data_IF_919419283340
#
_entry.id   IF_919419283340
#
_cell.length_a   1.000
_cell.length_b   1.000
_cell.length_c   1.000
_cell.angle_alpha   90.00
_cell.angle_beta   90.00
_cell.angle_gamma   90.00
#
_symmetry.space_group_name_H-M   'P 1'
#
loop_
_entity.id
_entity.type
_entity.pdbx_description
1 polymer ?
#
# COMPACT_ATOMS: atom_id res chain seq x y z
N UNK A 1 4.83 9.67 2.43
CA UNK A 1 4.39 9.76 1.08
C UNK A 1 3.94 11.51 1.21
N UNK A 2 5.03 12.29 0.77
CA UNK A 2 4.74 13.71 0.08
C UNK A 2 5.50 13.84 -0.83
N UNK A 3 4.33 15.07 -1.38
CA UNK A 3 5.19 15.69 -2.59
C UNK A 3 6.52 16.01 -2.66
N UNK A 4 7.28 15.78 -3.84
CA UNK A 4 8.60 15.76 -3.67
C UNK A 4 9.19 17.00 -4.98
N UNK A 5 8.25 17.81 -5.35
CA UNK A 5 8.63 18.54 -7.08
C UNK A 5 8.48 19.82 -6.12
N UNK A 6 8.37 20.32 -4.88
CA UNK A 6 8.11 21.56 -4.62
C UNK A 6 9.45 22.06 -3.74
N UNK A 7 10.34 23.28 -3.82
CA UNK A 7 11.19 23.93 -3.72
C UNK A 7 11.40 23.62 -2.34
N UNK A 8 12.56 22.88 -1.84
CA UNK A 8 12.25 22.22 -0.34
C UNK A 8 12.28 20.76 0.29
N UNK A 9 11.53 20.33 -0.86
CA UNK A 9 11.64 18.71 -0.53
C UNK A 9 12.72 18.00 -0.31
N UNK A 10 13.50 18.56 -0.86
CA UNK A 10 14.91 17.70 -0.94
C UNK A 10 15.04 17.57 0.39
N UNK A 11 15.37 18.84 1.42
CA UNK A 11 15.72 19.46 2.91
C UNK A 11 14.80 18.95 3.87
N UNK A 12 13.36 18.53 3.29
CA UNK A 12 12.52 18.07 4.51
C UNK A 12 12.65 16.67 4.39
N UNK A 13 12.77 16.12 3.92
CA UNK A 13 13.46 14.56 3.29
C UNK A 13 12.05 13.80 2.67
N UNK A 14 11.00 15.18 2.12
CA UNK A 14 9.62 14.15 1.12
C UNK A 14 9.99 13.44 -0.02
N UNK A 15 8.72 13.04 -0.29
CA UNK A 15 9.54 11.79 -1.30
C UNK A 15 10.66 11.02 -1.49
N UNK A 16 11.16 10.78 -0.20
CA UNK A 16 12.47 9.69 0.32
C UNK A 16 11.38 8.29 0.58
N UNK A 17 11.96 7.52 0.11
CA UNK A 17 11.57 5.64 0.40
C UNK A 17 10.47 5.39 -0.36
N UNK A 18 9.71 6.38 -1.34
CA UNK A 18 8.37 6.10 -1.84
C UNK A 18 8.77 4.72 -3.09
N UNK A 19 8.14 4.07 -3.19
CA UNK A 19 8.60 2.66 -3.64
C UNK A 19 7.32 2.76 -4.91
N UNK A 20 7.51 2.41 -6.20
CA UNK A 20 6.84 3.17 -6.95
C UNK A 20 6.31 1.00 -7.27
N UNK A 21 4.60 1.44 -7.28
CA UNK A 21 4.26 0.12 -7.39
C UNK A 21 4.36 -0.85 -8.94
N UNK A 22 4.62 -0.04 -10.03
CA UNK A 22 4.66 -0.89 -11.19
C UNK A 22 5.88 -1.06 -11.36
N UNK A 23 7.11 -1.13 -10.83
CA UNK A 23 8.40 -1.91 -10.81
C UNK A 23 8.38 -2.79 -9.73
N UNK A 24 7.87 -3.19 -9.32
CA UNK A 24 7.68 -4.33 -7.96
C UNK A 24 6.84 -5.65 -8.75
N UNK A 25 7.68 -7.05 -8.44
CA UNK A 25 6.91 -7.90 -8.67
C UNK A 25 5.51 -8.47 -8.39
N UNK A 26 4.43 -8.07 -9.40
CA UNK A 26 3.32 -8.50 -9.20
C UNK A 26 2.42 -7.30 -8.55
N UNK A 27 3.26 -5.94 -9.11
CA UNK A 27 2.27 -4.64 -9.31
C UNK A 27 1.92 -4.00 -7.56
N UNK A 28 2.06 -4.54 -6.95
CA UNK A 28 1.36 -4.28 -5.52
C UNK A 28 2.88 -4.12 -4.29
N UNK A 29 3.24 -3.11 -3.87
CA UNK A 29 4.33 -2.34 -3.10
C UNK A 29 3.88 -2.66 -1.81
N UNK A 30 4.75 -3.35 -0.94
CA UNK A 30 4.97 -3.23 0.70
C UNK A 30 5.60 -1.87 1.11
N UNK A 31 4.65 -0.82 1.35
CA UNK A 31 4.67 0.31 2.29
C UNK A 31 3.88 0.78 2.91
N UNK A 32 4.34 1.15 3.74
CA UNK A 32 3.18 2.05 4.35
C UNK A 32 2.37 2.85 4.06
N UNK A 33 0.72 3.06 3.98
CA UNK A 33 0.63 4.23 2.88
C UNK A 33 -0.19 5.24 4.34
N UNK A 34 -0.74 4.49 5.95
CA UNK A 34 -1.31 5.34 6.32
C UNK A 34 -0.15 5.67 7.67
N UNK A 35 -0.79 6.45 8.13
CA UNK A 35 0.65 7.21 9.50
C UNK A 35 0.48 6.48 10.29
N UNK A 36 1.40 6.96 11.42
CA UNK A 36 1.37 5.71 12.15
C UNK A 36 0.57 5.81 13.38
N UNK A 37 -0.28 6.90 13.48
CA UNK A 37 -1.61 7.02 14.57
C UNK A 37 -2.80 5.55 14.23
N UNK A 38 -2.94 5.65 12.70
CA UNK A 38 -3.87 5.25 12.36
C UNK A 38 -3.22 3.22 11.36
N UNK A 39 -2.31 2.96 11.42
CA UNK A 39 -1.21 2.12 10.84
C UNK A 39 -2.14 1.13 11.41
N UNK A 40 -2.22 -0.16 10.01
CA UNK A 40 -3.41 -0.94 10.42
C UNK A 40 -4.59 -1.39 10.97
N UNK A 41 -5.37 -0.11 10.59
CA UNK A 41 -6.74 0.19 10.81
C UNK A 41 -7.30 -0.23 9.43
N UNK A 42 -8.52 -1.02 9.70
CA UNK A 42 -9.59 -1.56 8.95
C UNK A 42 -10.13 -0.43 8.15
N UNK A 43 -11.01 -0.44 7.07
CA UNK A 43 -12.24 0.68 6.98
C UNK A 43 -13.36 -0.42 5.87
N UNK A 44 -12.50 -1.38 5.26
CA UNK A 44 -12.99 -2.04 4.20
C UNK A 44 -13.06 -3.64 4.13
N UNK A 45 -14.53 -4.14 4.37
CA UNK A 45 -14.45 -5.32 4.66
C UNK A 45 -15.12 -5.77 3.65
N UNK A 46 -14.84 -6.90 2.24
CA UNK A 46 -15.11 -6.70 1.28
C UNK A 46 -16.01 -8.37 1.68
N UNK A 47 -17.69 -8.22 1.29
CA UNK A 47 -18.61 -9.32 1.21
C UNK A 47 -18.29 -9.90 0.30
N UNK A 48 -18.86 -11.35 -0.05
CA UNK A 48 -18.84 -12.21 -1.12
C UNK A 48 -20.18 -12.06 -2.04
N UNK A 49 -21.00 -11.21 -1.74
CA UNK A 49 -22.09 -11.10 -2.72
C UNK A 49 -21.94 -10.09 -3.53
N UNK A 50 -22.68 -10.71 -5.03
CA UNK A 50 -22.48 -10.48 -6.41
C UNK A 50 -21.35 -9.96 -7.02
N UNK A 51 -21.39 -8.52 -7.42
CA UNK A 51 -20.41 -7.83 -8.04
C UNK A 51 -18.79 -7.62 -6.47
N UNK A 52 -18.98 -7.67 -5.26
CA UNK A 52 -17.82 -7.05 -4.52
C UNK A 52 -17.50 -8.76 -4.33
N UNK A 53 -17.70 -9.84 -4.51
CA UNK A 53 -17.08 -11.35 -4.49
C UNK A 53 -15.46 -10.96 -5.50
N UNK A 54 -14.92 -10.26 -6.32
CA UNK A 54 -14.09 -10.26 -7.46
C UNK A 54 -13.28 -9.69 -6.23
N UNK A 55 -13.45 -8.25 -5.77
CA UNK A 55 -12.90 -7.26 -4.61
C UNK A 55 -12.59 -8.13 -3.34
N UNK A 56 -13.05 -9.22 -3.04
CA UNK A 56 -12.75 -10.03 -1.76
C UNK A 56 -11.73 -10.95 -2.10
N UNK A 57 -11.58 -11.55 -3.53
CA UNK A 57 -10.35 -12.11 -4.13
C UNK A 57 -9.10 -11.89 -4.31
N UNK A 58 -9.18 -9.89 -4.60
CA UNK A 58 -8.44 -9.35 -5.12
C UNK A 58 -7.80 -8.67 -3.72
N UNK A 59 -8.15 -8.48 -2.43
CA UNK A 59 -7.99 -7.97 -1.20
C UNK A 59 -7.66 -9.29 -0.42
N UNK A 60 -8.06 -10.63 -0.91
CA UNK A 60 -7.02 -11.56 0.31
C UNK A 60 -5.79 -11.87 -0.42
N UNK A 61 -5.69 -11.71 -1.79
CA UNK A 61 -4.39 -12.19 -2.59
C UNK A 61 -3.38 -11.09 -2.21
N UNK A 62 -4.13 -9.62 -2.36
CA UNK A 62 -3.32 -8.70 -1.82
C UNK A 62 -2.48 -9.05 -0.34
N UNK A 63 -3.47 -9.33 0.44
CA UNK A 63 -3.39 -9.37 2.15
C UNK A 63 -2.15 -10.14 2.36
N UNK A 64 -2.44 -11.65 1.37
CA UNK A 64 -1.59 -12.38 1.37
C UNK A 64 0.14 -12.38 0.80
N UNK A 65 0.32 -11.39 -0.41
CA UNK A 65 1.45 -10.93 -0.68
C UNK A 65 1.89 -10.20 0.10
N UNK A 66 1.77 -8.96 0.62
CA UNK A 66 1.67 -7.73 1.34
C UNK A 66 2.48 -8.82 2.92
N UNK A 67 1.81 -9.78 3.56
CA UNK A 67 2.49 -10.42 4.37
C UNK A 67 3.67 -11.22 3.82
N UNK A 68 3.93 -11.99 2.91
CA UNK A 68 4.96 -12.80 2.01
C UNK A 68 6.70 -11.76 2.27
N UNK A 69 6.07 -10.70 1.69
CA UNK A 69 7.27 -10.06 1.58
C UNK A 69 7.91 -8.87 3.12
N UNK A 70 7.24 -9.19 4.29
CA UNK A 70 7.38 -9.11 5.82
C UNK A 70 8.42 -10.58 6.05
N UNK A 71 8.17 -11.54 5.23
CA UNK A 71 9.51 -12.88 5.99
C UNK A 71 10.41 -12.83 5.10
N UNK A 72 11.06 -12.18 4.18
CA UNK A 72 12.53 -11.76 3.69
C UNK A 72 13.33 -11.44 4.05
#
# INVERSE_FOLDING_TARGET
>A
LRDGHYKGAAKLGHAQGYVYPHDVPGGIAAQQYAPDTIHGRRYYEPTRHGGEARYADVVEWARGRLKGDERQ
#
